data_IF_246092431798
#
_entry.id   IF_246092431798
#
_cell.length_a   1.000
_cell.length_b   1.000
_cell.length_c   1.000
_cell.angle_alpha   90.00
_cell.angle_beta   90.00
_cell.angle_gamma   90.00
#
_symmetry.space_group_name_H-M   'P 1'
#
loop_
_entity.id
_entity.type
_entity.pdbx_description
1 polymer ?
#
# COMPACT_ATOMS: atom_id res chain seq x y z
N UNK A 1 9.10 -19.58 -36.44
CA UNK A 1 7.81 -19.08 -35.70
C UNK A 1 7.89 -17.64 -35.15
N UNK A 2 7.31 -16.92 -35.90
CA UNK A 2 7.44 -15.69 -35.68
C UNK A 2 6.61 -15.23 -34.71
N UNK A 3 7.20 -14.95 -33.77
CA UNK A 3 6.21 -13.77 -32.56
C UNK A 3 5.56 -12.44 -32.85
N UNK A 4 4.16 -12.81 -32.94
CA UNK A 4 3.56 -11.90 -32.95
C UNK A 4 3.58 -11.29 -31.82
N UNK A 5 4.21 -10.45 -31.52
CA UNK A 5 3.59 -9.15 -30.54
C UNK A 5 2.64 -8.35 -30.28
N UNK A 6 1.55 -8.80 -30.01
CA UNK A 6 -0.19 -8.34 -30.06
C UNK A 6 0.67 -7.01 -29.36
N UNK A 7 0.66 -5.67 -29.84
CA UNK A 7 0.36 -4.86 -28.98
C UNK A 7 -1.05 -4.57 -28.62
N UNK A 8 -1.48 -5.08 -27.96
CA UNK A 8 -2.96 -4.51 -26.86
C UNK A 8 -2.83 -3.49 -26.54
N UNK A 9 -3.81 -2.28 -27.30
CA UNK A 9 -4.46 -1.28 -27.42
C UNK A 9 -4.54 -0.47 -26.61
N UNK A 10 -2.99 -0.23 -25.39
CA UNK A 10 -3.13 0.80 -24.53
C UNK A 10 -2.67 1.89 -24.50
N UNK A 11 -2.71 2.88 -23.81
CA UNK A 11 -2.36 4.20 -23.81
C UNK A 11 -0.76 4.06 -23.30
N UNK A 12 0.30 4.38 -23.77
CA UNK A 12 1.50 4.16 -23.16
C UNK A 12 2.62 5.47 -23.13
N UNK A 13 3.18 5.40 -22.02
CA UNK A 13 4.04 6.18 -21.38
C UNK A 13 5.49 5.83 -20.37
N UNK A 14 6.51 5.87 -20.81
CA UNK A 14 8.17 5.87 -20.23
C UNK A 14 8.08 7.17 -19.49
N UNK A 15 8.10 7.10 -18.47
CA UNK A 15 8.46 8.17 -17.05
C UNK A 15 10.47 7.26 -16.99
N UNK A 16 10.67 9.07 -16.52
CA UNK A 16 12.39 8.57 -16.34
C UNK A 16 12.67 9.54 -15.40
N UNK A 17 13.89 8.98 -14.31
CA UNK A 17 13.96 9.86 -13.06
C UNK A 17 15.48 9.74 -13.53
N UNK A 18 15.88 11.78 -12.29
CA UNK A 18 16.95 11.39 -12.08
C UNK A 18 18.17 10.69 -11.31
N UNK A 19 17.39 10.05 -10.51
CA UNK A 19 18.44 8.84 -10.04
C UNK A 19 17.59 7.43 -10.28
N UNK A 20 18.13 6.39 -9.58
CA UNK A 20 17.56 4.98 -9.31
C UNK A 20 16.09 5.04 -9.53
N UNK A 21 15.64 3.67 -9.92
CA UNK A 21 14.16 3.45 -9.39
C UNK A 21 13.86 1.82 -9.18
N UNK A 22 13.88 1.58 -8.21
CA UNK A 22 13.45 0.37 -7.65
C UNK A 22 11.80 -0.21 -7.60
N UNK A 23 11.37 -0.46 -8.76
CA UNK A 23 10.17 0.00 -9.08
C UNK A 23 9.54 -1.22 -8.24
N UNK A 24 9.74 -2.31 -7.98
CA UNK A 24 9.50 -3.60 -7.50
C UNK A 24 8.86 -3.56 -6.10
N UNK A 25 10.18 -3.18 -5.26
CA UNK A 25 9.83 -2.60 -3.64
C UNK A 25 9.03 -1.43 -3.23
N UNK A 26 9.07 -0.60 -4.78
CA UNK A 26 8.02 0.80 -4.65
C UNK A 26 6.95 0.47 -4.50
N UNK A 27 5.89 -0.54 -5.53
CA UNK A 27 5.22 -0.58 -5.36
C UNK A 27 4.36 -2.44 -4.97
N UNK A 28 5.13 -2.85 -4.05
CA UNK A 28 4.97 -3.93 -3.18
C UNK A 28 4.28 -3.66 -2.30
N UNK A 29 3.91 -2.39 -1.75
CA UNK A 29 2.78 -2.58 -0.61
C UNK A 29 1.45 -2.31 -1.40
N UNK A 30 1.18 -2.31 -2.39
CA UNK A 30 -0.13 -2.42 -3.40
C UNK A 30 -0.85 -3.71 -3.07
N UNK A 31 0.18 -5.24 -2.84
CA UNK A 31 -0.05 -6.38 -3.60
C UNK A 31 -1.16 -7.00 -2.16
N UNK A 32 -1.65 -7.63 -1.88
CA UNK A 32 -2.92 -8.20 -0.86
C UNK A 32 -2.70 -9.46 -1.52
N UNK A 33 -1.42 -9.78 -1.24
CA UNK A 33 -0.69 -11.91 -1.61
C UNK A 33 -1.04 -12.42 -3.06
N UNK A 34 -0.90 -13.59 -3.11
CA UNK A 34 -0.88 -13.88 -4.34
C UNK A 34 -2.19 -14.03 -5.29
N UNK A 35 -3.27 -14.25 -4.75
CA UNK A 35 -4.40 -14.22 -4.92
C UNK A 35 -5.16 -12.95 -5.08
N UNK A 36 -4.64 -11.70 -5.43
CA UNK A 36 -5.03 -10.48 -5.17
C UNK A 36 -5.98 -10.44 -6.43
N UNK A 37 -7.14 -9.94 -6.49
CA UNK A 37 -7.89 -9.83 -7.64
C UNK A 37 -7.78 -8.50 -8.62
N UNK A 38 -6.88 -7.70 -7.60
CA UNK A 38 -6.78 -6.13 -8.27
C UNK A 38 -5.34 -6.20 -8.79
N UNK A 39 -4.50 -7.02 -8.89
CA UNK A 39 -2.79 -7.22 -8.53
C UNK A 39 -2.38 -8.22 -9.04
N UNK A 40 -1.54 -8.58 -9.81
CA UNK A 40 -0.58 -9.19 -10.41
C UNK A 40 0.65 -8.98 -11.10
N UNK A 41 1.38 -10.10 -10.65
CA UNK A 41 2.98 -9.86 -10.90
C UNK A 41 2.94 -10.59 -12.29
N UNK A 42 3.55 -10.33 -13.19
CA UNK A 42 3.88 -11.44 -14.18
C UNK A 42 5.56 -11.99 -14.44
N UNK A 43 5.51 -13.32 -15.07
CA UNK A 43 6.71 -13.80 -15.10
C UNK A 43 8.02 -12.71 -16.01
N UNK A 44 7.64 -11.50 -16.37
CA UNK A 44 8.87 -10.64 -16.77
C UNK A 44 8.82 -10.02 -15.96
N UNK A 45 8.01 -10.31 -14.85
CA UNK A 45 7.98 -9.12 -13.31
C UNK A 45 7.42 -7.75 -14.03
N UNK A 46 6.56 -7.46 -14.67
CA UNK A 46 5.95 -6.39 -15.05
C UNK A 46 4.48 -6.34 -13.96
N UNK A 47 4.03 -5.42 -13.21
CA UNK A 47 3.72 -5.29 -11.75
C UNK A 47 1.73 -4.85 -12.65
N UNK A 48 0.94 -5.58 -12.67
CA UNK A 48 -0.37 -5.09 -13.33
C UNK A 48 -0.89 -4.97 -11.75
N UNK A 49 -2.34 -3.75 -11.71
CA UNK A 49 -3.18 -3.12 -10.83
C UNK A 49 -4.61 -2.60 -12.01
N UNK A 50 -5.52 -2.88 -11.25
CA UNK A 50 -6.67 -2.36 -11.15
C UNK A 50 -7.20 -1.49 -9.98
N UNK A 51 -7.24 -0.19 -10.64
CA UNK A 51 -7.38 1.18 -9.94
C UNK A 51 -8.88 1.69 -10.55
N UNK A 52 -9.40 2.85 -9.47
CA UNK A 52 -10.03 4.16 -9.92
C UNK A 52 -9.66 5.43 -9.55
N UNK A 53 -9.32 5.62 -10.69
CA UNK A 53 -9.06 7.15 -10.72
C UNK A 53 -10.27 8.11 -10.96
N UNK A 54 -10.02 9.35 -10.08
CA UNK A 54 -10.88 10.12 -10.70
C UNK A 54 -11.61 10.00 -11.65
N UNK A 55 -11.23 10.04 -13.24
CA UNK A 55 -11.57 10.10 -14.29
C UNK A 55 -12.64 8.99 -14.99
N UNK A 56 -11.98 7.55 -14.00
CA UNK A 56 -12.93 6.27 -14.00
C UNK A 56 -11.92 5.38 -13.97
N UNK A 57 -12.41 4.09 -14.46
CA UNK A 57 -11.18 3.00 -14.20
C UNK A 57 -10.49 2.91 -14.89
N UNK A 58 -9.49 2.54 -14.26
CA UNK A 58 -8.19 1.81 -14.85
C UNK A 58 -7.40 0.59 -14.62
N UNK A 59 -7.12 0.31 -15.68
CA UNK A 59 -6.02 -1.10 -15.49
C UNK A 59 -4.65 -0.75 -16.55
N UNK A 60 -3.59 -0.87 -15.23
CA UNK A 60 -2.07 -0.15 -15.72
C UNK A 60 -1.01 -1.36 -15.81
N UNK A 61 -0.02 -1.65 -15.69
CA UNK A 61 1.00 -2.63 -16.21
C UNK A 61 2.37 -1.42 -16.42
N UNK A 62 3.09 -1.84 -15.30
CA UNK A 62 4.09 -1.16 -14.99
C UNK A 62 5.34 -2.04 -15.31
N UNK A 63 6.60 -2.11 -15.81
CA UNK A 63 7.15 -2.69 -15.71
C UNK A 63 9.19 -1.65 -15.95
N UNK A 64 10.09 -2.06 -14.98
CA UNK A 64 11.28 -1.63 -14.89
C UNK A 64 11.63 -1.90 -16.25
N UNK A 65 12.21 -0.68 -16.90
CA UNK A 65 12.21 0.05 -18.56
C UNK A 65 14.03 -0.44 -18.86
N UNK A 66 14.52 0.10 -17.43
CA UNK A 66 15.95 0.73 -16.79
C UNK A 66 16.66 1.42 -15.68
N UNK A 67 17.43 1.41 -15.11
CA UNK A 67 17.98 1.42 -13.80
C UNK A 67 17.21 2.74 -13.18
N UNK A 68 17.22 3.96 -14.11
CA UNK A 68 15.83 5.37 -13.80
C UNK A 68 14.47 5.19 -14.91
N UNK A 69 14.16 4.09 -15.17
CA UNK A 69 13.18 4.68 -16.26
C UNK A 69 12.09 3.14 -15.83
N UNK A 70 10.64 3.66 -15.87
CA UNK A 70 9.56 2.80 -15.85
C UNK A 70 8.74 2.86 -16.74
N UNK A 71 8.66 2.02 -18.02
CA UNK A 71 7.49 1.79 -19.14
C UNK A 71 5.95 1.75 -18.33
N UNK A 72 5.39 2.18 -18.42
CA UNK A 72 3.58 1.77 -17.98
C UNK A 72 3.27 1.96 -19.42
N UNK A 73 1.79 1.33 -19.32
CA UNK A 73 0.89 0.87 -20.27
C UNK A 73 -0.61 1.14 -19.52
N UNK A 74 -1.80 1.88 -20.03
CA UNK A 74 -2.79 1.89 -19.16
C UNK A 74 -3.93 1.68 -19.99
N UNK A 75 -5.31 1.08 -19.80
CA UNK A 75 -6.79 1.32 -20.17
C UNK A 75 -7.37 1.20 -19.16
N UNK A 76 -8.48 1.86 -20.25
CA UNK A 76 -9.95 2.23 -19.55
C UNK A 76 -10.13 3.69 -19.57
N UNK A 77 -11.18 4.13 -19.02
CA UNK A 77 -11.63 5.81 -19.24
C UNK A 77 -10.74 6.52 -17.83
N UNK A 78 -9.98 6.13 -17.15
CA UNK A 78 -8.55 6.85 -15.85
C UNK A 78 -7.42 6.28 -16.80
N UNK A 79 -6.92 6.03 -18.17
CA UNK A 79 -5.86 5.76 -18.15
C UNK A 79 -4.81 6.91 -18.65
N UNK A 80 -5.12 7.86 -18.96
CA UNK A 80 -4.91 8.88 -19.50
C UNK A 80 -4.42 9.94 -17.96
N UNK A 81 -5.42 10.54 -17.33
CA UNK A 81 -5.01 10.39 -15.78
C UNK A 81 -4.06 9.87 -14.99
N UNK A 82 -4.30 8.56 -15.22
CA UNK A 82 -3.09 7.50 -14.45
C UNK A 82 -1.90 7.89 -15.25
N UNK A 83 -1.45 7.78 -16.13
CA UNK A 83 -0.09 8.12 -17.09
C UNK A 83 0.43 9.28 -16.56
N UNK A 84 -0.48 10.39 -16.44
CA UNK A 84 -0.22 11.97 -16.27
C UNK A 84 0.24 12.26 -14.31
N UNK A 85 -0.44 11.27 -13.60
CA UNK A 85 0.16 10.99 -12.06
C UNK A 85 0.85 10.29 -12.14
N UNK A 86 1.69 9.38 -12.81
CA UNK A 86 2.61 8.06 -12.48
C UNK A 86 3.70 8.87 -11.91
N UNK A 87 4.49 10.32 -12.57
CA UNK A 87 5.53 10.46 -11.73
C UNK A 87 5.70 10.67 -10.16
N UNK A 88 4.21 11.21 -9.96
CA UNK A 88 3.98 11.70 -8.78
C UNK A 88 3.82 10.23 -7.69
N UNK A 89 2.93 9.27 -8.74
CA UNK A 89 3.03 7.70 -7.62
C UNK A 89 4.26 7.71 -7.54
N UNK A 90 5.12 7.85 -8.14
CA UNK A 90 6.56 6.68 -8.40
C UNK A 90 7.08 8.03 -7.20
N UNK A 91 6.60 9.34 -6.66
CA UNK A 91 7.90 9.83 -5.74
C UNK A 91 9.05 10.25 -6.50
N UNK A 92 9.08 11.04 -7.90
CA UNK A 92 10.03 11.01 -8.55
C UNK A 92 10.74 12.59 -8.06
N UNK A 93 9.74 13.12 -7.68
CA UNK A 93 9.70 14.60 -6.48
C UNK A 93 10.41 14.32 -5.36
N UNK A 94 10.63 13.23 -4.63
CA UNK A 94 11.47 12.80 -3.13
C UNK A 94 12.76 13.15 -3.17
N UNK A 95 12.97 14.60 -2.20
CA UNK A 95 14.31 14.79 -1.49
C UNK A 95 14.05 13.90 -0.83
N UNK A 96 15.93 12.75 -0.46
CA UNK A 96 16.27 12.14 0.52
C UNK A 96 17.74 12.65 0.91
N UNK A 97 18.51 13.79 0.27
CA UNK A 97 19.68 14.57 0.77
C UNK A 97 19.52 14.48 2.37
N UNK A 98 18.38 14.79 2.83
CA UNK A 98 18.77 14.83 4.52
C UNK A 98 18.74 13.86 5.24
N UNK A 99 18.61 12.42 4.31
CA UNK A 99 18.37 11.18 5.22
C UNK A 99 20.23 10.50 5.37
N UNK A 100 20.53 10.49 6.46
CA UNK A 100 22.04 10.31 6.65
C UNK A 100 21.88 9.53 7.96
N UNK A 101 21.52 8.22 8.21
CA UNK A 101 21.15 7.19 8.51
C UNK A 101 22.70 6.59 9.46
N UNK A 102 22.73 7.12 10.77
CA UNK A 102 23.86 6.72 11.75
C UNK A 102 24.46 5.14 12.14
N UNK A 103 22.83 4.20 12.32
CA UNK A 103 23.11 2.81 12.44
C UNK A 103 23.50 1.97 11.25
N UNK A 104 24.67 1.16 11.22
CA UNK A 104 25.12 0.76 10.18
C UNK A 104 23.61 -0.22 9.60
N UNK A 105 23.20 -0.75 10.00
CA UNK A 105 22.31 -1.82 8.96
C UNK A 105 21.42 -1.09 8.39
N UNK A 106 21.16 0.34 8.60
CA UNK A 106 20.15 1.32 8.19
C UNK A 106 20.97 1.93 6.51
N UNK A 107 21.70 2.45 7.14
CA UNK A 107 23.35 2.73 6.03
C UNK A 107 23.37 1.63 5.44
N UNK A 108 23.55 0.20 5.54
CA UNK A 108 23.77 -0.74 4.26
C UNK A 108 22.91 -0.71 3.33
N UNK A 109 21.37 -0.85 4.46
CA UNK A 109 20.18 -0.93 3.39
C UNK A 109 20.23 -0.13 2.73
N UNK A 110 20.41 1.54 2.87
CA UNK A 110 19.64 3.22 1.85
C UNK A 110 21.11 2.54 0.88
N UNK A 111 22.22 2.17 1.09
CA UNK A 111 23.53 1.98 -0.28
C UNK A 111 22.97 0.86 -1.17
N UNK A 112 22.11 -0.20 -0.25
CA UNK A 112 21.56 -0.90 -1.24
C UNK A 112 20.79 -0.66 -2.15
N UNK A 113 20.25 -0.60 -2.03
CA UNK A 113 18.37 0.10 -2.29
C UNK A 113 18.59 1.50 -3.01
N UNK A 114 19.39 2.16 -3.01
CA UNK A 114 19.29 4.07 -3.91
C UNK A 114 18.07 4.13 -4.41
N UNK A 115 17.10 3.36 -4.98
CA UNK A 115 16.30 3.37 -6.12
C UNK A 115 14.87 3.51 -5.22
N UNK A 116 14.73 2.59 -3.79
CA UNK A 116 13.66 2.88 -3.17
C UNK A 116 12.65 4.57 -3.17
N UNK A 117 11.92 4.23 -3.42
CA UNK A 117 10.58 5.35 -3.35
C UNK A 117 9.64 5.38 -2.21
N UNK A 118 9.04 6.82 -1.96
CA UNK A 118 7.66 6.52 -0.87
C UNK A 118 6.41 5.99 -2.05
N UNK A 119 5.77 5.18 -2.30
CA UNK A 119 4.70 5.24 -2.60
C UNK A 119 3.76 6.00 -2.92
N UNK A 120 3.30 6.96 -3.69
CA UNK A 120 2.10 7.90 -3.40
C UNK A 120 0.94 7.96 -4.53
N UNK A 121 0.42 7.08 -4.01
CA UNK A 121 -1.22 6.70 -5.23
C UNK A 121 -2.11 7.85 -5.44
N UNK A 122 -2.22 8.37 -4.34
CA UNK A 122 -3.15 9.62 -4.02
C UNK A 122 -4.67 8.77 -4.13
N UNK A 123 -4.87 7.47 -3.92
CA UNK A 123 -5.71 7.10 -3.93
C UNK A 123 -6.12 6.86 -2.96
N UNK A 124 -6.89 7.43 -1.61
CA UNK A 124 -6.95 7.52 -0.10
C UNK A 124 -7.63 6.15 -0.12
N UNK A 125 -9.00 6.34 -0.35
CA UNK A 125 -10.43 5.37 -0.36
C UNK A 125 -10.04 4.19 -0.64
N UNK A 126 -9.11 3.72 -1.93
CA UNK A 126 -8.87 2.67 -2.29
C UNK A 126 -7.77 1.94 -1.11
N UNK A 127 -6.72 2.60 -0.55
CA UNK A 127 -6.03 2.50 0.34
C UNK A 127 -6.70 1.72 1.51
N UNK A 128 -7.37 3.00 2.32
CA UNK A 128 -8.23 2.74 3.69
C UNK A 128 -9.08 1.52 3.56
N UNK A 129 -9.73 0.81 3.06
CA UNK A 129 -10.55 -0.10 2.88
C UNK A 129 -9.81 -1.54 3.50
N UNK A 130 -8.80 -1.67 2.54
CA UNK A 130 -7.57 -2.83 2.42
C UNK A 130 -7.06 -2.82 4.41
N UNK A 131 -6.93 -1.39 4.37
CA UNK A 131 -5.96 -0.96 5.90
C UNK A 131 -7.20 -1.49 6.75
N UNK A 132 -8.47 -0.91 6.45
CA UNK A 132 -9.14 -1.60 7.97
C UNK A 132 -9.40 -3.21 8.15
N UNK A 133 -9.57 -3.50 6.99
CA UNK A 133 -9.55 -5.37 6.86
C UNK A 133 -7.96 -5.79 7.78
N UNK A 134 -7.11 -5.02 7.55
CA UNK A 134 -6.01 -5.58 8.65
C UNK A 134 -5.94 -5.19 9.67
N UNK A 135 -7.09 -4.60 10.31
CA UNK A 135 -6.71 -4.36 11.79
C UNK A 135 -7.19 -5.32 12.42
N UNK A 136 -5.89 -5.54 13.39
CA UNK A 136 -6.05 -6.47 14.25
C UNK A 136 -6.14 -8.20 14.19
N UNK A 137 -5.48 -8.17 12.64
CA UNK A 137 -6.43 -10.06 12.11
C UNK A 137 -5.02 -10.11 11.70
N UNK A 138 -4.31 -11.47 11.35
CA UNK A 138 -3.68 -12.39 10.66
C UNK A 138 -3.78 -11.69 9.13
N UNK A 139 -2.78 -10.81 8.48
CA UNK A 139 -2.50 -10.60 7.04
C UNK A 139 -3.30 -11.67 5.79
N UNK A 140 -3.11 -13.27 6.09
CA UNK A 140 -3.84 -14.23 5.21
C UNK A 140 -5.16 -14.30 5.67
N UNK A 141 -6.04 -13.42 6.68
CA UNK A 141 -7.43 -14.22 6.74
C UNK A 141 -7.67 -12.46 6.09
N UNK A 142 -6.86 -11.10 6.75
CA UNK A 142 -7.39 -9.66 5.99
C UNK A 142 -7.43 -10.15 4.29
N UNK A 143 -6.33 -10.41 3.81
CA UNK A 143 -6.09 -10.91 2.06
C UNK A 143 -7.58 -11.68 1.63
N UNK A 144 -8.00 -12.67 2.33
CA UNK A 144 -9.26 -13.33 2.17
C UNK A 144 -10.41 -13.22 2.15
N UNK A 145 -10.31 -11.74 3.20
CA UNK A 145 -11.66 -11.24 3.25
C UNK A 145 -11.53 -10.50 1.96
N UNK A 146 -10.52 -9.47 1.90
CA UNK A 146 -10.23 -8.74 0.71
C UNK A 146 -10.86 -9.34 -0.37
N UNK A 147 -9.99 -10.47 -1.17
CA UNK A 147 -10.55 -11.48 -2.45
C UNK A 147 -11.71 -11.54 -2.20
N UNK A 148 -12.81 -12.34 -1.19
CA UNK A 148 -13.61 -12.59 -0.94
C UNK A 148 -14.83 -11.56 -1.62
N UNK A 149 -14.63 -10.03 -0.88
CA UNK A 149 -15.52 -8.90 -1.05
C UNK A 149 -15.32 -8.71 -2.65
N UNK A 150 -14.01 -8.52 -3.05
CA UNK A 150 -13.71 -7.58 -4.43
C UNK A 150 -14.39 -8.95 -4.98
N UNK A 151 -14.01 -9.91 -5.33
CA UNK A 151 -15.01 -11.05 -5.87
C UNK A 151 -16.45 -10.92 -5.88
N UNK A 152 -16.82 -10.20 -5.13
CA UNK A 152 -18.66 -10.37 -4.93
C UNK A 152 -18.95 -9.08 -5.47
N UNK A 153 -18.42 -8.06 -4.63
CA UNK A 153 -19.19 -6.64 -4.92
C UNK A 153 -18.42 -5.64 -6.37
N UNK A 154 -16.79 -6.01 -6.42
CA UNK A 154 -15.89 -5.54 -7.52
C UNK A 154 -16.78 -5.62 -8.80
N UNK A 155 -16.26 -5.14 -9.90
CA UNK A 155 -16.15 -5.09 -11.40
C UNK A 155 -15.56 -5.64 -12.09
N UNK A 156 -15.49 -5.91 -13.38
CA UNK A 156 -14.44 -6.27 -14.05
C UNK A 156 -13.30 -5.45 -14.60
N UNK A 157 -12.17 -5.20 -14.58
CA UNK A 157 -11.35 -4.14 -14.86
C UNK A 157 -10.89 -3.96 -16.33
N UNK A 158 -10.62 -2.77 -16.59
CA UNK A 158 -10.45 -2.99 -18.14
C UNK A 158 -9.04 -3.66 -18.95
N UNK A 159 -9.06 -3.79 -19.56
CA UNK A 159 -7.60 -3.85 -20.58
C UNK A 159 -7.72 -5.48 -20.93
N UNK A 160 -6.54 -6.25 -21.28
CA UNK A 160 -6.37 -7.72 -21.14
C UNK A 160 -6.02 -8.65 -20.62
N UNK A 161 -6.34 -8.31 -19.26
CA UNK A 161 -6.09 -9.05 -17.92
C UNK A 161 -7.18 -9.14 -17.00
N UNK A 162 -7.94 -10.28 -16.98
CA UNK A 162 -9.30 -10.57 -15.86
C UNK A 162 -8.88 -9.90 -14.25
N UNK A 163 -8.44 -9.00 -14.31
CA UNK A 163 -8.03 -8.49 -13.12
C UNK A 163 -9.78 -7.78 -12.66
N UNK A 164 -10.27 -7.34 -11.12
CA UNK A 164 -11.30 -6.77 -10.80
C UNK A 164 -10.90 -5.31 -9.95
N UNK A 165 -11.29 -4.77 -10.93
CA UNK A 165 -11.78 -2.88 -9.96
C UNK A 165 -12.13 -3.77 -8.50
N UNK A 166 -11.30 -3.14 -7.72
CA UNK A 166 -12.15 -2.69 -6.00
C UNK A 166 -13.56 -2.37 -6.27
N UNK A 167 -14.28 -2.35 -5.74
CA UNK A 167 -15.82 -1.49 -5.27
C UNK A 167 -15.34 -0.03 -5.42
N UNK A 168 -16.32 0.79 -5.75
CA UNK A 168 -16.33 2.13 -5.45
C UNK A 168 -16.99 2.70 -4.24
N UNK A 169 -17.17 3.77 -3.70
CA UNK A 169 -17.20 3.95 -2.03
C UNK A 169 -19.34 3.73 -2.00
N UNK A 170 -19.68 4.03 -3.43
CA UNK A 170 -20.97 3.79 -2.99
C UNK A 170 -21.54 2.07 -2.74
N UNK A 171 -20.97 1.51 -3.68
CA UNK A 171 -21.14 0.23 -3.63
C UNK A 171 -20.49 -0.34 -2.01
N UNK A 172 -19.38 -0.66 -1.14
CA UNK A 172 -18.73 -0.65 -0.32
C UNK A 172 -19.89 0.28 1.16
N UNK A 173 -20.76 1.45 0.75
CA UNK A 173 -21.44 1.51 2.13
C UNK A 173 -22.58 1.04 1.47
N UNK A 174 -22.97 -0.05 0.46
CA UNK A 174 -24.59 -0.39 0.60
C UNK A 174 -23.96 -2.37 0.65
N UNK A 175 -22.96 -2.66 0.72
CA UNK A 175 -22.54 -4.07 1.54
C UNK A 175 -23.57 -4.37 2.61
N UNK A 176 -24.09 -5.59 2.33
CA UNK A 176 -24.64 -5.52 3.66
C UNK A 176 -23.82 -6.36 4.61
N UNK A 177 -24.35 -6.30 5.95
CA UNK A 177 -23.55 -6.88 6.99
C UNK A 177 -23.03 -8.16 7.29
N UNK A 178 -24.07 -8.90 6.78
CA UNK A 178 -24.02 -10.41 6.44
C UNK A 178 -23.02 -11.06 5.38
N UNK A 179 -22.76 -10.28 4.23
CA UNK A 179 -21.72 -10.44 3.40
C UNK A 179 -20.25 -10.08 4.13
N UNK A 180 -20.28 -9.10 4.67
CA UNK A 180 -18.99 -8.73 5.76
C UNK A 180 -18.74 -9.91 6.55
N UNK A 181 -19.80 -10.14 7.40
CA UNK A 181 -19.53 -10.93 8.22
C UNK A 181 -19.16 -12.49 7.58
N UNK A 182 -19.98 -13.10 6.38
CA UNK A 182 -19.02 -13.94 5.79
C UNK A 182 -18.10 -14.22 4.97
N UNK A 183 -17.76 -12.58 4.96
CA UNK A 183 -16.25 -12.53 4.70
C UNK A 183 -15.20 -12.95 5.64
N UNK A 184 -15.48 -12.99 7.12
CA UNK A 184 -14.61 -12.78 8.14
C UNK A 184 -13.95 -11.49 8.41
N UNK A 185 -15.15 -10.38 7.86
CA UNK A 185 -14.99 -9.35 9.00
C UNK A 185 -16.01 -8.71 9.93
N UNK A 186 -15.61 -7.96 11.17
CA UNK A 186 -16.96 -8.60 12.37
C UNK A 186 -17.18 -6.84 11.91
N UNK A 187 -18.00 -6.81 12.86
CA UNK A 187 -18.80 -5.90 12.55
C UNK A 187 -18.18 -4.28 13.18
N UNK A 188 -17.32 -4.34 13.72
CA UNK A 188 -16.25 -2.94 14.15
C UNK A 188 -15.64 -2.49 12.42
N UNK A 189 -15.04 -3.65 11.65
CA UNK A 189 -14.06 -2.79 11.39
C UNK A 189 -15.13 -2.73 9.73
N UNK A 190 -16.22 -3.62 9.54
CA UNK A 190 -17.37 -3.36 8.41
C UNK A 190 -17.78 -1.95 8.33
N UNK A 191 -18.78 -1.57 9.80
CA UNK A 191 -18.84 -0.56 10.27
C UNK A 191 -18.14 0.95 10.14
N UNK A 192 -16.57 0.75 10.35
CA UNK A 192 -15.91 1.41 9.93
C UNK A 192 -15.47 2.17 8.56
N UNK A 193 -15.83 0.93 7.45
CA UNK A 193 -15.36 0.57 6.28
C UNK A 193 -16.63 1.70 5.59
N UNK A 194 -17.94 1.16 6.11
CA UNK A 194 -18.99 1.17 5.59
C UNK A 194 -19.25 3.41 5.80
N UNK A 195 -19.12 3.48 7.01
CA UNK A 195 -18.33 5.18 7.69
C UNK A 195 -17.71 5.63 6.89
N UNK A 196 -17.06 5.45 6.69
CA UNK A 196 -15.09 6.13 5.77
C UNK A 196 -16.03 5.98 4.31
N UNK A 197 -16.63 5.08 3.76
CA UNK A 197 -17.20 4.77 2.43
C UNK A 197 -18.44 6.24 2.09
N UNK A 198 -19.42 6.27 3.47
CA UNK A 198 -20.36 7.91 2.96
C UNK A 198 -19.54 9.28 3.24
N UNK A 199 -18.17 8.94 3.72
CA UNK A 199 -17.79 10.29 3.66
C UNK A 199 -15.87 10.29 2.53
N UNK A 200 -16.29 9.60 1.62
CA UNK A 200 -15.32 8.98 0.54
C UNK A 200 -14.86 10.22 -0.01
N UNK A 201 -15.40 10.89 -0.64
CA UNK A 201 -14.77 12.61 -1.32
C UNK A 201 -14.53 13.78 -0.36
N UNK A 202 -14.65 13.60 1.19
CA UNK A 202 -13.98 14.05 2.02
C UNK A 202 -12.87 13.45 2.21
N UNK A 203 -12.54 12.41 2.39
CA UNK A 203 -11.33 11.90 3.22
C UNK A 203 -10.27 11.67 1.42
N UNK A 204 -10.93 11.46 0.38
CA UNK A 204 -9.92 12.06 -0.18
C UNK A 204 -9.17 13.22 -0.91
N UNK A 205 -9.61 14.70 0.09
CA UNK A 205 -8.87 15.72 0.53
C UNK A 205 -7.92 15.23 0.71
N UNK A 206 -7.33 14.57 1.52
CA UNK A 206 -6.48 14.02 2.07
C UNK A 206 -5.04 13.77 1.40
N UNK A 207 -5.20 13.49 0.21
CA UNK A 207 -4.22 13.56 -0.82
C UNK A 207 -3.60 15.04 -1.40
N UNK A 208 -4.29 15.88 -1.05
CA UNK A 208 -3.54 17.31 -1.28
C UNK A 208 -3.14 18.17 0.01
N UNK A 209 -3.35 17.43 1.44
CA UNK A 209 -3.11 18.21 2.26
C UNK A 209 -1.67 17.69 3.17
N UNK A 210 -1.15 18.88 4.22
CA UNK A 210 -0.05 17.98 4.65
C UNK A 210 -0.15 16.61 4.99
N UNK A 211 0.53 15.83 5.77
CA UNK A 211 0.84 14.86 6.14
C UNK A 211 0.04 14.59 7.56
N UNK A 212 0.25 16.04 8.42
CA UNK A 212 -0.58 16.25 9.92
C UNK A 212 -2.11 16.55 9.90
N UNK A 213 -2.25 17.32 9.09
CA UNK A 213 -3.57 17.62 8.72
C UNK A 213 -4.60 16.58 8.26
N UNK A 214 -3.61 15.69 7.09
CA UNK A 214 -4.38 14.51 6.49
C UNK A 214 -4.65 13.38 7.31
N UNK A 215 -3.85 13.06 8.68
CA UNK A 215 -4.02 12.26 9.82
C UNK A 215 -5.00 13.06 10.76
N UNK A 216 -5.01 14.07 10.39
CA UNK A 216 -5.95 14.22 11.45
C UNK A 216 -7.41 13.98 10.84
N UNK A 217 -7.41 14.77 9.74
CA UNK A 217 -8.94 13.90 8.63
C UNK A 217 -9.13 12.76 8.92
N UNK A 218 -8.21 12.07 8.26
CA UNK A 218 -8.83 10.70 8.43
C UNK A 218 -9.11 9.94 9.84
N UNK A 219 -8.32 10.76 10.93
CA UNK A 219 -8.84 10.02 12.40
C UNK A 219 -10.29 10.81 13.08
N UNK A 220 -11.07 11.58 11.58
CA UNK A 220 -12.14 11.89 12.04
C UNK A 220 -13.17 10.45 12.42
N UNK A 221 -13.04 9.77 11.35
CA UNK A 221 -13.90 8.42 10.80
C UNK A 221 -13.63 7.80 12.72
N UNK A 222 -14.62 6.94 13.33
CA UNK A 222 -14.83 6.14 13.99
C UNK A 222 -13.90 4.72 13.80
N UNK A 223 -13.08 4.55 14.23
CA UNK A 223 -12.46 3.03 13.90
C UNK A 223 -11.08 3.21 13.34
N UNK A 224 -10.99 4.38 12.87
CA UNK A 224 -9.52 4.66 11.86
C UNK A 224 -8.74 5.46 13.19
N UNK A 225 -7.90 4.91 13.83
CA UNK A 225 -6.51 5.02 14.57
C UNK A 225 -5.31 5.52 13.91
N UNK A 226 -4.32 5.93 14.93
CA UNK A 226 -3.00 6.02 14.52
C UNK A 226 -2.64 5.40 13.27
N UNK A 227 -2.32 4.09 13.72
CA UNK A 227 -1.89 2.51 12.96
C UNK A 227 -2.97 2.69 11.46
N UNK A 228 -4.02 3.05 11.34
CA UNK A 228 -4.70 3.13 10.22
C UNK A 228 -4.46 4.10 9.44
N UNK A 229 -4.16 5.25 10.11
CA UNK A 229 -4.13 6.63 9.90
C UNK A 229 -2.81 6.60 8.94
N UNK A 230 -1.52 5.90 9.53
CA UNK A 230 -0.33 5.70 9.29
C UNK A 230 -0.19 4.86 7.99
N UNK A 231 -1.17 3.77 7.52
CA UNK A 231 -0.49 2.77 6.78
C UNK A 231 -1.28 3.24 5.50
N UNK A 232 -2.37 4.32 5.38
CA UNK A 232 -3.10 5.24 4.56
C UNK A 232 -1.94 6.07 4.38
N UNK A 233 -1.32 6.72 4.48
CA UNK A 233 -0.36 7.75 4.44
C UNK A 233 1.18 7.55 3.45
N UNK A 234 1.30 6.52 4.18
CA UNK A 234 2.42 5.27 3.55
C UNK A 234 2.25 5.38 2.29
N UNK A 235 0.84 4.93 1.61
CA UNK A 235 0.53 3.84 0.41
C UNK A 235 0.12 5.17 -0.37
N UNK A 236 -0.74 6.16 0.16
CA UNK A 236 -1.81 7.06 -0.76
C UNK A 236 -1.00 8.37 -0.69
N UNK A 237 -0.44 9.07 0.53
CA UNK A 237 0.34 10.10 0.66
C UNK A 237 1.72 10.19 0.21
N UNK A 238 2.78 8.90 0.49
CA UNK A 238 3.52 8.86 0.06
C UNK A 238 4.31 9.11 1.55
N UNK A 239 3.87 9.30 2.74
CA UNK A 239 4.73 9.63 3.71
C UNK A 239 5.95 9.32 4.47
N UNK A 240 6.85 9.52 4.05
CA UNK A 240 7.87 8.73 4.93
C UNK A 240 8.63 8.46 5.98
N UNK A 241 7.58 9.02 7.05
CA UNK A 241 7.88 9.35 8.41
C UNK A 241 6.61 8.97 8.81
N UNK A 242 5.52 8.62 8.72
CA UNK A 242 4.29 7.74 8.96
C UNK A 242 4.40 6.22 9.96
N UNK A 243 4.99 5.90 10.85
CA UNK A 243 5.31 4.75 11.74
C UNK A 243 4.05 4.58 12.23
N UNK A 244 3.70 3.13 11.79
CA UNK A 244 2.44 2.48 12.00
C UNK A 244 2.65 2.02 13.73
N UNK A 245 2.66 3.04 14.48
CA UNK A 245 2.26 2.97 15.95
C UNK A 245 0.93 1.95 16.40
N UNK A 246 1.50 1.48 17.36
CA UNK A 246 0.26 0.11 17.50
C UNK A 246 0.09 -0.91 16.79
N UNK A 247 1.66 -1.22 15.86
CA UNK A 247 1.67 -2.32 15.17
C UNK A 247 2.22 -3.13 15.79
N UNK A 248 1.41 -4.80 15.91
CA UNK A 248 1.89 -5.96 17.04
C UNK A 248 3.35 -6.21 17.14
N UNK A 249 4.07 -5.87 15.74
CA UNK A 249 5.31 -6.67 15.59
C UNK A 249 6.42 -5.58 15.11
N UNK A 250 5.99 -4.25 15.20
CA UNK A 250 6.84 -3.08 14.13
C UNK A 250 7.94 -2.94 15.26
N UNK A 251 7.54 -2.69 16.57
CA UNK A 251 8.92 -1.82 17.46
C UNK A 251 9.40 -3.20 18.03
N UNK A 252 8.56 -4.59 18.03
CA UNK A 252 9.52 -5.32 18.68
C UNK A 252 10.42 -5.70 17.60
N UNK A 253 10.22 -5.79 16.35
CA UNK A 253 10.91 -5.71 14.97
C UNK A 253 12.15 -4.55 15.01
N UNK A 254 12.01 -3.82 15.11
CA UNK A 254 13.25 -2.31 14.98
C UNK A 254 14.06 -3.05 16.04
N UNK A 255 13.37 -3.31 17.41
CA UNK A 255 14.31 -3.30 18.38
C UNK A 255 15.20 -4.63 18.49
N UNK A 256 15.15 -5.71 17.70
CA UNK A 256 15.68 -6.78 17.96
C UNK A 256 16.55 -6.58 16.70
N UNK A 257 15.89 -5.45 15.80
CA UNK A 257 17.08 -6.03 14.42
C UNK A 257 18.26 -4.76 14.65
N UNK A 258 17.91 -3.58 15.50
CA UNK A 258 18.83 -2.47 15.27
C UNK A 258 19.49 -2.68 17.16
N UNK A 259 18.42 -3.38 17.87
CA UNK A 259 19.43 -3.05 19.29
C UNK A 259 19.75 -4.29 19.76
N UNK A 260 19.31 -5.99 19.24
CA UNK A 260 19.15 -6.99 19.84
C UNK A 260 18.42 -7.29 20.84
N UNK A 261 17.63 -6.36 21.20
CA UNK A 261 15.90 -6.74 22.33
C UNK A 261 14.68 -6.30 21.80
N UNK A 262 13.80 -6.84 22.44
CA UNK A 262 12.48 -5.85 21.87
C UNK A 262 12.64 -4.60 22.77
N UNK A 263 12.12 -3.95 21.95
CA UNK A 263 11.77 -2.12 22.49
C UNK A 263 10.18 -2.21 22.59
N UNK A 264 9.44 -1.20 23.13
CA UNK A 264 7.78 -0.63 22.55
C UNK A 264 7.83 0.78 22.14
N UNK A 265 6.88 0.76 21.52
CA UNK A 265 6.67 2.15 20.74
C UNK A 265 7.06 3.09 20.91
N UNK A 266 6.97 3.70 22.62
CA UNK A 266 7.48 4.84 22.71
C UNK A 266 9.32 4.82 22.81
N UNK A 267 9.76 3.87 22.56
CA UNK A 267 11.53 3.60 22.85
C UNK A 267 11.50 3.88 21.43
N UNK A 268 10.42 2.96 20.52
CA UNK A 268 11.17 2.96 19.28
C UNK A 268 11.09 4.55 18.18
N UNK A 269 10.26 5.23 19.21
CA UNK A 269 9.50 6.82 18.31
C UNK A 269 10.64 7.32 18.53
N UNK A 270 11.48 7.44 20.07
CA UNK A 270 12.63 8.11 20.36
C UNK A 270 13.92 7.75 20.03
N UNK A 271 14.22 6.90 19.61
CA UNK A 271 15.58 5.97 19.04
C UNK A 271 15.13 6.49 17.58
N UNK A 272 14.47 6.41 16.72
CA UNK A 272 13.81 6.94 15.22
C UNK A 272 14.05 8.68 14.72
N UNK A 273 13.68 9.09 16.08
CA UNK A 273 13.68 10.67 16.13
C UNK A 273 14.91 11.13 15.72
N UNK A 274 16.06 10.84 15.59
CA UNK A 274 16.71 11.35 14.16
C UNK A 274 16.81 11.48 12.86
N UNK A 275 16.31 9.94 12.37
CA UNK A 275 15.85 9.70 11.33
C UNK A 275 14.56 10.74 10.35
N UNK A 276 14.10 11.68 10.92
CA UNK A 276 13.11 12.41 10.12
C UNK A 276 13.63 12.70 10.06
N UNK A 277 12.50 13.63 8.44
CA UNK A 277 11.32 12.79 8.28
C UNK A 277 11.53 11.50 7.52
N UNK A 278 11.82 10.65 7.63
CA UNK A 278 12.26 9.26 7.24
C UNK A 278 11.80 7.94 7.94
N UNK A 279 11.20 7.89 8.72
CA UNK A 279 11.06 7.10 10.26
C UNK A 279 10.40 5.56 9.62
N UNK A 280 9.82 5.71 8.66
CA UNK A 280 8.86 5.06 8.01
C UNK A 280 9.92 4.20 7.15
N UNK A 281 10.28 5.61 6.19
CA UNK A 281 11.82 4.75 5.07
C UNK A 281 13.10 3.98 5.64
N UNK A 282 13.02 4.54 6.79
CA UNK A 282 14.26 3.15 7.66
C UNK A 282 13.43 2.22 7.93
N UNK A 283 12.84 1.48 8.22
CA UNK A 283 11.14 0.45 8.52
C UNK A 283 11.53 -0.03 7.48
N UNK A 284 11.12 0.61 6.15
CA UNK A 284 11.05 -0.26 4.82
C UNK A 284 12.34 -0.42 4.42
N UNK A 285 13.01 0.13 4.17
CA UNK A 285 14.55 -0.43 4.25
C UNK A 285 14.80 -1.64 5.19
N UNK A 286 15.07 -1.55 6.45
CA UNK A 286 15.13 -3.04 6.84
C UNK A 286 14.50 -4.35 6.16
N UNK A 287 12.78 -4.01 5.95
CA UNK A 287 12.32 -4.67 5.62
C UNK A 287 12.57 -5.65 4.04
N UNK A 288 13.01 -4.69 3.47
CA UNK A 288 13.49 -5.22 1.65
C UNK A 288 14.89 -5.96 1.94
N UNK A 289 15.71 -4.73 2.68
CA UNK A 289 17.05 -5.25 2.90
C UNK A 289 17.20 -6.64 3.25
N UNK A 290 16.16 -7.56 3.63
CA UNK A 290 16.21 -9.12 4.38
C UNK A 290 17.05 -8.58 5.99
N UNK A 291 17.27 -7.66 6.49
CA UNK A 291 17.91 -7.12 7.87
C UNK A 291 16.84 -7.64 8.77
N UNK A 292 15.64 -7.34 8.65
CA UNK A 292 14.43 -7.38 9.75
C UNK A 292 14.16 -8.66 9.79
N UNK A 293 14.61 -8.78 11.71
CA UNK A 293 14.67 -9.66 12.39
C UNK A 293 14.01 -9.71 13.35
N UNK A 294 13.40 -10.86 14.06
CA UNK A 294 12.69 -11.33 15.45
C UNK A 294 12.69 -12.81 15.48
N UNK A 295 13.12 -13.17 17.02
CA UNK A 295 13.46 -14.48 17.14
C UNK A 295 11.84 -15.14 17.11
N UNK A 296 11.92 -16.16 16.82
CA UNK A 296 10.57 -17.19 17.43
C UNK A 296 10.70 -17.59 18.77
N UNK A 297 9.55 -17.38 19.34
CA UNK A 297 9.45 -17.52 20.77
C UNK A 297 8.73 -18.22 21.25
N UNK A 298 7.42 -18.35 20.37
CA UNK A 298 6.20 -18.84 20.74
C UNK A 298 5.37 -19.51 19.55
N UNK A 299 4.15 -20.39 19.12
CA UNK A 299 3.80 -21.09 18.52
C UNK A 299 3.00 -19.82 17.99
N UNK A 300 2.23 -20.47 16.72
CA UNK A 300 1.31 -19.16 15.57
C UNK A 300 0.18 -19.09 16.29
N UNK A 301 -0.31 -18.10 16.71
CA UNK A 301 -1.56 -17.44 17.01
C UNK A 301 -2.44 -18.38 16.38
N UNK A 302 -3.56 -19.10 16.70
CA UNK A 302 -4.43 -19.87 15.91
C UNK A 302 -5.23 -18.70 14.73
N UNK A 303 -5.68 -19.19 13.72
CA UNK A 303 -6.47 -17.67 12.67
C UNK A 303 -7.84 -18.15 13.44
N UNK A 304 -8.66 -16.65 13.57
CA UNK A 304 -9.71 -16.60 13.88
C UNK A 304 -10.99 -16.49 12.82
N UNK A 305 -11.76 -17.03 12.68
CA UNK A 305 -12.93 -17.40 12.13
C UNK A 305 -14.44 -17.21 12.43
N UNK A 306 -15.06 -15.89 11.59
CA UNK A 306 -15.99 -15.16 12.24
C UNK A 306 -16.98 -15.59 11.36
N UNK A 307 -16.96 -16.49 10.24
CA UNK A 307 -17.54 -16.73 9.56
C UNK A 307 -18.44 -17.92 9.71
N UNK A 308 -18.81 -18.62 10.41
CA UNK A 308 -19.39 -19.43 10.62
C UNK A 308 -20.27 -19.62 12.11
N UNK A 309 -20.41 -18.42 12.05
CA UNK A 309 -21.52 -17.85 13.72
C UNK A 309 -23.08 -17.47 12.65
#
# INVERSE_FOLDING_TARGET
>A
MCRVTTTIGGAARTVTADRTIDLAHTVAPLRRGSGDPCHRVMPDGAHWHASRMPSGAVTYRLAQAGRCAVAAQAWGPGAAEFLDRLPHMLCLDEDVSGFAPAHPKIAEAHRRFPGLRMLRTGLVFETLVPTVLEQRVHLVSARASWRKLVWRFGEPAPGPLPLRLPPDADTWRRIPSWSYHRANVDPRRSRTIVLAARMAAKLEQAATLDHAAAAHLLRTVPGIGIWTAAEIAQRALGDPDALSIGDYHLSSIVGWTLLGHPIDDDTMIEYLEPLRPHRYRAVRLLEISGQAHKPKFAPRTPLVDHSRI
#
